data_IF_542222345358
#
_entry.id   IF_542222345358
#
_cell.length_a   1.000
_cell.length_b   1.000
_cell.length_c   1.000
_cell.angle_alpha   90.00
_cell.angle_beta   90.00
_cell.angle_gamma   90.00
#
_symmetry.space_group_name_H-M   'P 1'
#
loop_
_entity.id
_entity.type
_entity.pdbx_description
1 polymer ?
#
# COMPACT_ATOMS: atom_id res chain seq x y z
N UNK A 1 11.41 -17.54 1.69
CA UNK A 1 11.59 -16.17 1.79
C UNK A 1 11.28 -14.62 0.71
N UNK A 2 10.78 -14.48 -0.16
CA UNK A 2 10.81 -14.05 -1.52
C UNK A 2 8.87 -14.14 -1.42
N UNK A 3 8.32 -13.20 -2.67
CA UNK A 3 6.99 -13.46 -2.75
C UNK A 3 6.74 -13.57 -4.02
N UNK A 4 5.27 -14.00 -3.97
CA UNK A 4 4.80 -14.37 -5.27
C UNK A 4 5.79 -15.62 -5.45
N UNK A 5 5.41 -15.83 -6.98
CA UNK A 5 6.24 -17.00 -7.68
C UNK A 5 7.44 -17.66 -7.26
N UNK A 6 8.07 -16.94 -6.76
CA UNK A 6 9.34 -17.15 -5.76
C UNK A 6 9.49 -17.15 -4.55
N UNK A 7 8.32 -17.37 -3.88
CA UNK A 7 7.81 -17.67 -2.34
C UNK A 7 7.53 -18.90 -1.72
N UNK A 8 7.34 -19.67 -1.22
CA UNK A 8 7.26 -20.53 -0.28
C UNK A 8 8.35 -21.68 -0.29
N UNK A 9 9.67 -21.54 -0.42
CA UNK A 9 10.69 -22.49 0.14
C UNK A 9 10.57 -22.13 1.63
N UNK A 10 11.17 -23.59 2.02
CA UNK A 10 11.10 -23.85 3.48
C UNK A 10 13.18 -23.54 3.39
N UNK A 11 13.35 -22.70 4.18
CA UNK A 11 14.98 -21.63 4.38
C UNK A 11 15.46 -22.43 5.45
N UNK A 12 14.39 -22.96 6.47
CA UNK A 12 15.17 -23.67 7.69
C UNK A 12 13.85 -24.87 8.30
N UNK A 13 14.33 -25.54 8.56
CA UNK A 13 13.54 -27.02 9.43
C UNK A 13 14.15 -27.49 10.40
N UNK A 14 14.14 -27.38 12.15
CA UNK A 14 14.38 -28.08 13.28
C UNK A 14 14.07 -26.94 14.17
N UNK A 15 14.94 -27.44 15.35
CA UNK A 15 15.21 -26.72 16.88
C UNK A 15 15.30 -25.56 16.62
N UNK A 16 15.04 -24.40 17.48
CA UNK A 16 15.61 -23.23 17.61
C UNK A 16 16.87 -23.07 17.94
N UNK A 17 17.36 -23.77 19.02
CA UNK A 17 18.54 -23.75 19.37
C UNK A 17 19.28 -24.35 18.22
N UNK A 18 18.94 -25.18 17.06
CA UNK A 18 20.05 -25.62 16.16
C UNK A 18 19.53 -24.42 14.83
N UNK A 19 18.83 -23.38 14.85
CA UNK A 19 18.83 -22.34 14.42
C UNK A 19 19.65 -21.34 14.29
N UNK A 20 19.52 -20.95 15.98
CA UNK A 20 20.69 -20.17 16.24
C UNK A 20 22.17 -20.80 16.18
N UNK A 21 22.52 -21.57 16.73
CA UNK A 21 23.82 -22.03 16.48
C UNK A 21 24.31 -22.45 14.94
N UNK A 22 23.31 -22.71 13.95
CA UNK A 22 23.91 -22.86 12.31
C UNK A 22 23.97 -21.45 11.04
N UNK A 23 25.11 -21.64 10.77
CA UNK A 23 24.79 -20.51 9.66
C UNK A 23 23.93 -20.45 8.58
N UNK A 24 22.53 -20.74 9.03
CA UNK A 24 21.46 -20.77 8.30
C UNK A 24 20.99 -19.94 7.68
N UNK A 25 21.15 -19.49 6.33
CA UNK A 25 20.73 -18.46 5.97
C UNK A 25 18.98 -17.59 6.09
N UNK A 26 18.93 -17.48 7.50
CA UNK A 26 17.67 -17.30 7.84
C UNK A 26 17.15 -15.73 8.17
N UNK A 27 16.53 -14.84 7.44
CA UNK A 27 16.34 -13.37 8.23
C UNK A 27 15.90 -13.75 9.42
N UNK A 28 15.08 -14.16 9.89
CA UNK A 28 14.48 -15.08 11.48
C UNK A 28 15.81 -15.00 12.55
N UNK A 29 16.14 -15.96 11.81
CA UNK A 29 17.62 -16.15 12.83
C UNK A 29 18.87 -15.19 12.65
N UNK A 30 18.86 -14.48 11.62
CA UNK A 30 19.53 -12.51 11.66
C UNK A 30 19.00 -11.93 12.94
N UNK A 31 17.96 -11.75 12.91
CA UNK A 31 17.46 -10.96 13.72
C UNK A 31 17.02 -11.61 15.52
N UNK A 32 16.96 -12.78 15.71
CA UNK A 32 17.14 -13.66 16.89
C UNK A 32 18.46 -13.69 17.14
N UNK A 33 19.59 -13.79 16.75
CA UNK A 33 21.23 -13.47 17.05
C UNK A 33 21.51 -12.20 17.08
N UNK A 34 20.57 -10.85 16.61
CA UNK A 34 21.47 -9.92 16.69
C UNK A 34 21.92 -9.43 15.57
N UNK A 35 22.63 -10.04 14.33
CA UNK A 35 23.35 -9.95 13.39
C UNK A 35 22.52 -9.17 12.20
N UNK A 36 21.00 -8.64 12.59
CA UNK A 36 20.33 -8.07 12.12
C UNK A 36 19.24 -7.59 13.04
N UNK A 37 19.48 -6.24 13.26
CA UNK A 37 18.98 -5.21 13.81
C UNK A 37 18.26 -3.97 13.17
N UNK A 38 16.58 -3.71 14.04
CA UNK A 38 16.77 -2.11 13.62
C UNK A 38 17.02 -1.22 14.87
N UNK A 39 17.92 0.01 14.64
CA UNK A 39 18.94 0.59 16.00
C UNK A 39 17.80 1.77 16.13
N UNK A 40 17.79 1.78 17.42
CA UNK A 40 17.13 2.84 18.37
C UNK A 40 17.87 3.87 18.25
N UNK A 41 17.39 4.97 17.58
CA UNK A 41 17.87 5.90 17.34
C UNK A 41 18.86 6.87 18.71
N UNK A 42 19.80 7.06 19.35
CA UNK A 42 20.41 7.54 20.64
C UNK A 42 19.52 8.77 20.77
N UNK A 43 19.53 9.33 20.28
CA UNK A 43 18.95 10.77 19.85
C UNK A 43 17.13 10.63 19.09
N UNK A 44 16.16 11.16 20.22
CA UNK A 44 14.73 11.34 19.56
C UNK A 44 14.71 12.56 19.37
N UNK A 45 13.55 12.99 18.60
CA UNK A 45 13.28 14.11 18.03
C UNK A 45 11.99 14.92 19.38
N UNK A 46 12.12 15.60 19.79
CA UNK A 46 11.17 16.52 20.73
C UNK A 46 10.15 16.99 20.00
N UNK A 47 8.66 16.64 19.98
CA UNK A 47 7.45 16.96 19.98
C UNK A 47 7.80 18.45 20.05
N UNK A 48 6.05 18.99 19.91
CA UNK A 48 6.01 20.15 19.35
C UNK A 48 5.27 20.54 20.99
N UNK A 49 5.03 19.75 21.64
CA UNK A 49 4.60 20.02 23.34
C UNK A 49 2.95 20.05 22.87
N UNK A 50 2.35 19.96 21.53
CA UNK A 50 1.01 20.36 20.92
C UNK A 50 0.68 19.00 20.89
N UNK A 51 -0.93 18.71 20.86
CA UNK A 51 -1.82 17.22 21.29
C UNK A 51 -3.11 17.47 20.00
N UNK A 52 -3.31 16.43 19.54
CA UNK A 52 -4.81 16.60 19.42
C UNK A 52 -5.26 15.59 20.51
N UNK A 53 -6.23 16.04 20.98
CA UNK A 53 -6.93 14.54 21.96
C UNK A 53 -8.39 14.99 21.77
N UNK A 54 -8.78 13.87 21.89
CA UNK A 54 -9.87 12.79 21.87
C UNK A 54 -11.02 12.51 23.30
N UNK A 55 -11.76 13.19 23.47
CA UNK A 55 -12.11 12.32 24.62
C UNK A 55 -13.66 12.09 25.19
N UNK A 56 -13.81 11.03 25.38
CA UNK A 56 -15.30 10.28 25.26
C UNK A 56 -15.55 9.16 24.39
N UNK A 57 -14.60 8.59 24.31
CA UNK A 57 -14.41 7.70 22.94
C UNK A 57 -15.37 6.53 23.22
N UNK A 58 -16.43 6.08 22.55
CA UNK A 58 -17.32 4.99 23.09
C UNK A 58 -17.68 4.05 21.89
N UNK A 59 -16.83 4.15 20.78
CA UNK A 59 -17.30 3.32 19.49
C UNK A 59 -17.16 2.09 20.03
N UNK A 60 -17.41 0.88 19.28
CA UNK A 60 -17.83 -0.52 19.20
C UNK A 60 -17.20 -0.90 20.95
N UNK A 61 -16.25 -1.52 20.87
CA UNK A 61 -15.70 -1.97 22.22
C UNK A 61 -14.72 -0.35 23.42
N UNK A 62 -14.76 0.61 23.16
CA UNK A 62 -13.83 1.50 23.70
C UNK A 62 -15.40 1.83 24.61
N UNK A 63 -14.36 2.12 25.76
CA UNK A 63 -15.48 2.22 27.28
C UNK A 63 -15.24 3.78 27.70
N UNK A 64 -15.45 4.62 26.51
CA UNK A 64 -15.08 6.50 27.31
C UNK A 64 -13.77 6.46 27.41
N UNK A 65 -12.89 6.43 26.95
CA UNK A 65 -11.49 6.61 26.51
C UNK A 65 -10.91 8.15 26.47
N UNK A 66 -10.34 8.25 26.98
CA UNK A 66 -9.17 9.86 25.94
C UNK A 66 -8.05 9.82 26.38
N UNK A 67 -7.74 10.18 25.28
CA UNK A 67 -6.65 9.72 23.87
C UNK A 67 -5.98 10.67 23.63
N UNK A 68 -4.97 11.48 23.59
CA UNK A 68 -4.35 12.46 23.93
C UNK A 68 -2.95 12.00 22.52
N UNK A 69 -2.68 12.37 21.13
CA UNK A 69 -1.50 12.05 20.44
C UNK A 69 -1.08 13.16 19.80
N UNK A 70 0.18 13.29 20.02
CA UNK A 70 1.50 14.33 20.46
C UNK A 70 1.69 14.45 18.68
N UNK A 71 1.69 15.88 18.89
CA UNK A 71 2.22 16.66 17.15
C UNK A 71 3.61 16.27 16.92
N UNK A 72 4.01 16.27 15.46
CA UNK A 72 5.19 16.37 15.35
C UNK A 72 5.96 14.81 15.37
N UNK A 73 5.43 13.87 15.71
CA UNK A 73 6.02 12.62 16.14
C UNK A 73 5.48 11.68 15.39
N UNK A 74 5.67 10.73 15.51
CA UNK A 74 5.51 8.98 14.94
C UNK A 74 4.89 8.63 16.32
N UNK A 75 3.77 8.43 16.45
CA UNK A 75 3.03 7.42 17.37
C UNK A 75 2.58 6.27 16.72
N UNK A 76 2.85 5.39 17.95
CA UNK A 76 2.44 3.73 17.20
C UNK A 76 1.18 3.52 18.38
N UNK A 77 0.10 2.78 17.68
CA UNK A 77 -0.82 2.18 18.58
C UNK A 77 -0.85 0.58 18.37
N UNK A 78 -0.67 0.21 19.58
CA UNK A 78 -0.18 -1.06 19.40
C UNK A 78 -1.14 -2.07 20.64
N UNK A 79 -1.22 -3.40 20.65
CA UNK A 79 -2.25 -3.59 21.52
C UNK A 79 -2.48 -5.50 20.57
N UNK A 80 -3.68 -6.37 21.03
CA UNK A 80 -3.63 -7.53 20.85
C UNK A 80 -5.27 -7.43 19.95
N UNK A 81 -5.28 -8.25 19.14
CA UNK A 81 -6.21 -8.32 17.81
C UNK A 81 -7.72 -8.14 18.60
N UNK A 82 -8.29 -7.50 18.10
CA UNK A 82 -9.48 -6.87 18.62
C UNK A 82 -9.69 -6.03 19.83
N UNK A 83 -8.52 -5.20 19.97
CA UNK A 83 -8.62 -4.33 21.07
C UNK A 83 -9.01 -3.27 20.82
N UNK A 84 -9.45 -2.70 19.57
CA UNK A 84 -10.30 -1.63 19.21
C UNK A 84 -8.99 -0.16 18.53
N UNK A 85 -8.47 -1.18 18.26
CA UNK A 85 -7.03 0.31 17.67
C UNK A 85 -7.46 0.78 16.02
N UNK A 86 -8.23 -0.24 15.51
CA UNK A 86 -8.77 0.56 14.65
C UNK A 86 -10.22 1.42 14.63
N UNK A 87 -10.94 0.77 15.55
CA UNK A 87 -12.07 1.88 15.75
C UNK A 87 -11.47 2.94 16.63
N UNK A 88 -10.68 3.16 16.84
CA UNK A 88 -10.09 4.28 17.49
C UNK A 88 -8.98 4.75 16.80
N UNK A 89 -8.45 4.82 15.71
CA UNK A 89 -7.85 5.15 14.72
C UNK A 89 -8.41 5.44 13.72
N UNK A 90 -9.36 4.61 13.03
CA UNK A 90 -9.78 4.70 11.83
C UNK A 90 -10.96 5.63 12.07
N UNK A 91 -12.44 5.06 12.49
CA UNK A 91 -13.33 4.93 12.66
C UNK A 91 -13.80 6.35 13.95
N UNK A 92 -13.05 6.88 14.84
CA UNK A 92 -13.21 8.21 15.06
C UNK A 92 -12.05 9.07 15.22
N UNK A 93 -10.74 8.45 15.27
CA UNK A 93 -9.62 9.57 14.78
C UNK A 93 -9.68 10.29 13.53
N UNK A 94 -9.11 9.47 12.61
CA UNK A 94 -9.24 9.91 11.11
C UNK A 94 -10.47 9.98 10.48
N UNK A 95 -11.66 9.68 10.87
CA UNK A 95 -13.07 10.37 10.56
C UNK A 95 -13.54 11.33 11.51
N UNK A 96 -13.17 11.73 12.60
CA UNK A 96 -13.56 13.34 12.90
C UNK A 96 -12.73 14.32 12.27
N UNK A 97 -11.10 13.59 12.33
CA UNK A 97 -10.86 14.99 11.72
C UNK A 97 -10.99 15.33 10.01
N UNK A 98 -11.00 14.31 9.14
CA UNK A 98 -11.46 14.09 7.92
C UNK A 98 -12.67 15.17 7.55
N UNK A 99 -13.94 14.87 8.77
CA UNK A 99 -14.92 16.08 8.59
C UNK A 99 -14.60 17.19 9.10
N UNK A 100 -13.45 17.53 10.10
CA UNK A 100 -13.19 18.77 10.18
C UNK A 100 -12.78 19.19 9.19
N UNK A 101 -11.71 18.68 7.80
CA UNK A 101 -11.69 19.35 6.75
C UNK A 101 -12.02 19.04 5.87
N UNK A 102 -13.15 18.81 5.93
CA UNK A 102 -14.32 18.82 4.64
C UNK A 102 -14.27 17.41 3.50
N UNK A 103 -13.27 16.26 4.33
CA UNK A 103 -13.24 15.06 3.26
C UNK A 103 -14.27 14.16 3.73
N UNK A 104 -14.38 13.90 2.56
CA UNK A 104 -15.85 12.68 2.79
C UNK A 104 -15.68 11.57 3.56
N UNK A 105 -16.05 11.31 4.13
CA UNK A 105 -16.71 10.15 5.28
C UNK A 105 -17.80 9.48 5.32
N UNK A 106 -18.35 8.41 5.45
CA UNK A 106 -19.50 7.62 5.19
C UNK A 106 -20.11 8.27 6.89
N UNK A 107 -19.23 7.75 7.74
CA UNK A 107 -19.82 7.83 9.28
C UNK A 107 -18.18 8.38 10.15
N UNK A 108 -18.48 8.95 11.20
CA UNK A 108 -18.30 9.33 12.20
C UNK A 108 -18.42 8.25 13.55
N UNK A 109 -17.28 7.41 14.09
CA UNK A 109 -17.64 6.72 15.58
C UNK A 109 -18.16 7.89 16.60
N UNK A 110 -18.34 7.27 17.72
CA UNK A 110 -18.78 8.01 18.65
C UNK A 110 -17.69 8.50 19.49
N UNK A 111 -17.96 9.58 19.83
CA UNK A 111 -16.74 10.07 20.62
C UNK A 111 -17.50 11.48 21.62
N UNK A 112 -17.20 12.15 22.23
CA UNK A 112 -17.97 13.27 23.28
C UNK A 112 -16.93 14.51 22.45
N UNK A 113 -15.76 14.65 22.70
CA UNK A 113 -15.12 15.85 21.93
C UNK A 113 -13.60 15.61 21.48
N UNK A 114 -13.59 16.60 20.63
CA UNK A 114 -11.75 16.52 20.07
C UNK A 114 -11.42 18.08 20.03
N UNK A 115 -10.28 18.39 20.97
CA UNK A 115 -9.19 19.37 20.73
C UNK A 115 -8.35 19.27 19.80
N UNK A 116 -7.23 20.57 19.93
CA UNK A 116 -6.14 20.62 19.48
C UNK A 116 -6.19 20.45 17.92
N UNK A 117 -7.10 20.50 17.51
CA UNK A 117 -7.70 20.36 15.98
C UNK A 117 -7.07 21.71 15.46
N UNK A 118 -6.81 22.87 15.37
CA UNK A 118 -6.32 24.25 15.09
C UNK A 118 -4.70 23.89 14.88
N UNK A 119 -4.15 23.10 15.44
CA UNK A 119 -2.97 23.10 15.44
C UNK A 119 -2.20 21.76 13.72
N UNK A 120 -2.95 21.34 13.14
CA UNK A 120 -2.91 21.09 12.44
C UNK A 120 -3.46 21.42 10.79
N UNK A 121 -3.38 21.04 9.69
CA UNK A 121 -3.50 21.76 8.64
C UNK A 121 -4.66 20.75 7.77
N UNK A 122 -4.71 19.18 8.37
CA UNK A 122 -5.29 18.51 7.55
C UNK A 122 -5.22 16.56 7.94
N UNK A 123 -5.31 15.87 7.10
CA UNK A 123 -5.71 14.44 7.79
C UNK A 123 -5.07 13.94 6.18
N UNK A 124 -4.16 12.69 6.11
CA UNK A 124 -4.68 11.88 5.32
C UNK A 124 -4.64 10.02 5.49
N UNK A 125 -5.16 9.34 4.85
CA UNK A 125 -4.97 7.65 5.70
C UNK A 125 -4.33 7.26 4.96
N UNK A 126 -3.87 6.82 4.70
CA UNK A 126 -2.77 5.36 4.03
C UNK A 126 -3.18 4.08 4.73
N UNK A 127 -4.02 3.37 3.71
CA UNK A 127 -4.38 1.86 4.27
C UNK A 127 -3.12 0.76 3.26
N UNK A 128 -3.48 -0.36 3.62
CA UNK A 128 -2.58 -1.81 2.88
C UNK A 128 -4.03 -1.85 1.58
N UNK A 129 -4.71 -1.00 1.25
CA UNK A 129 -5.34 -1.38 0.11
C UNK A 129 -4.35 -1.36 -1.22
N UNK A 130 -4.29 -2.47 -2.01
CA UNK A 130 -3.87 -2.18 -3.43
C UNK A 130 -4.39 -0.78 -4.20
N UNK A 131 -3.26 -0.56 -5.11
CA UNK A 131 -3.36 0.87 -5.73
C UNK A 131 -4.19 0.14 -6.81
N UNK A 132 -5.61 0.68 -6.70
CA UNK A 132 -6.35 0.46 -7.56
C UNK A 132 -6.97 -1.35 -7.51
N UNK A 133 -8.07 -1.42 -8.72
CA UNK A 133 -8.63 -3.03 -8.05
C UNK A 133 -8.59 -3.86 -9.54
N UNK A 134 -8.09 -3.41 -10.47
CA UNK A 134 -7.88 -3.94 -11.77
C UNK A 134 -5.87 -4.13 -11.91
N UNK A 135 -5.94 -5.30 -13.05
CA UNK A 135 -4.50 -5.49 -13.33
C UNK A 135 -3.16 -4.73 -14.14
N UNK A 136 -4.39 -3.36 -14.92
CA UNK A 136 -4.00 -2.40 -14.87
C UNK A 136 -3.11 -0.96 -14.33
N UNK A 137 -3.27 -1.50 -12.74
CA UNK A 137 -3.14 -0.34 -11.80
C UNK A 137 -1.81 -0.57 -11.59
N UNK A 138 -0.86 0.31 -11.33
CA UNK A 138 0.53 0.43 -10.76
C UNK A 138 1.33 1.79 -10.30
N UNK A 139 1.81 1.22 -9.67
CA UNK A 139 2.80 2.50 -9.31
C UNK A 139 3.14 3.97 -10.29
N UNK A 140 3.47 3.17 -11.22
CA UNK A 140 4.11 4.35 -11.61
C UNK A 140 3.16 5.27 -12.40
N UNK A 141 1.80 4.87 -12.58
CA UNK A 141 0.76 5.44 -13.24
C UNK A 141 0.14 6.50 -11.90
N UNK A 142 -0.13 5.88 -11.14
CA UNK A 142 -0.43 6.65 -9.56
C UNK A 142 0.31 7.90 -9.50
N UNK A 143 1.78 7.42 -9.06
CA UNK A 143 2.40 9.02 -9.05
C UNK A 143 2.99 9.61 -10.07
N UNK A 144 1.89 9.44 -12.13
CA UNK A 144 2.25 10.27 -12.56
C UNK A 144 3.19 10.36 -13.84
N UNK A 145 4.18 9.67 -12.82
CA UNK A 145 5.52 9.30 -13.62
C UNK A 145 5.58 8.78 -15.09
N UNK A 146 4.36 7.87 -15.34
CA UNK A 146 4.83 7.55 -16.64
C UNK A 146 4.55 8.19 -17.68
N UNK A 147 3.78 9.57 -17.13
CA UNK A 147 3.67 10.32 -18.26
C UNK A 147 4.47 11.02 -19.25
N UNK A 148 5.81 11.03 -18.46
CA UNK A 148 6.89 11.75 -18.84
C UNK A 148 7.93 9.96 -19.30
N UNK A 149 7.26 9.37 -18.90
CA UNK A 149 8.27 8.24 -19.25
C UNK A 149 7.64 7.73 -21.07
N UNK A 150 6.58 8.05 -21.12
CA UNK A 150 5.83 7.92 -22.56
C UNK A 150 6.32 8.91 -23.08
N UNK A 151 6.41 10.25 -23.01
CA UNK A 151 7.24 11.54 -23.83
C UNK A 151 8.73 11.16 -24.07
N UNK A 152 9.15 10.69 -23.61
CA UNK A 152 10.82 9.78 -23.54
C UNK A 152 10.88 8.80 -25.03
N UNK A 153 9.78 7.55 -24.58
CA UNK A 153 9.60 6.82 -25.26
C UNK A 153 9.23 7.01 -26.86
N UNK A 154 7.84 7.90 -26.81
CA UNK A 154 7.95 8.49 -28.42
C UNK A 154 8.85 9.39 -28.53
N UNK A 155 9.68 9.66 -27.98
CA UNK A 155 10.36 11.04 -28.55
C UNK A 155 11.93 9.91 -29.44
N UNK A 156 11.86 8.54 -29.04
CA UNK A 156 13.00 7.90 -30.07
C UNK A 156 12.63 8.03 -31.51
N UNK A 157 13.96 7.29 -31.88
CA UNK A 157 13.87 7.47 -33.66
C UNK A 157 13.07 6.56 -33.73
N UNK A 158 13.05 5.28 -33.48
CA UNK A 158 12.76 4.41 -33.57
C UNK A 158 10.64 4.38 -33.37
N UNK A 159 10.15 5.30 -32.46
CA UNK A 159 9.23 5.18 -32.11
C UNK A 159 8.49 6.33 -33.65
N UNK A 160 9.14 7.51 -33.32
CA UNK A 160 8.84 8.87 -34.73
C UNK A 160 8.84 7.70 -36.06
N UNK A 161 9.65 7.29 -36.18
CA UNK A 161 10.04 5.90 -38.12
C UNK A 161 8.17 5.45 -37.86
N UNK A 162 7.87 4.61 -36.99
CA UNK A 162 6.83 4.45 -37.18
C UNK A 162 5.45 4.94 -36.83
N UNK A 163 5.68 6.50 -36.57
CA UNK A 163 4.36 7.16 -36.67
C UNK A 163 3.87 6.86 -34.73
N UNK A 164 4.25 6.89 -33.72
CA UNK A 164 3.88 6.07 -32.37
C UNK A 164 4.30 7.49 -31.70
N UNK A 165 2.87 7.98 -31.03
CA UNK A 165 2.55 8.69 -29.99
C UNK A 165 3.30 8.34 -28.73
N UNK A 166 2.58 9.49 -27.67
CA UNK A 166 2.59 8.87 -26.00
C UNK A 166 1.74 8.08 -25.93
N UNK A 167 0.73 8.71 -26.40
CA UNK A 167 -0.64 7.57 -26.34
C UNK A 167 -0.50 6.07 -26.78
N UNK A 168 0.16 5.88 -27.50
CA UNK A 168 0.67 3.99 -28.05
C UNK A 168 1.65 3.40 -26.91
N UNK A 169 2.63 4.20 -25.86
CA UNK A 169 2.95 3.58 -25.01
C UNK A 169 2.27 3.45 -23.59
N UNK A 170 1.10 3.58 -23.48
CA UNK A 170 0.05 3.15 -22.86
C UNK A 170 -1.11 1.81 -22.80
N UNK A 171 -1.01 1.00 -22.02
CA UNK A 171 -1.77 -0.26 -21.82
C UNK A 171 -3.42 0.16 -21.56
N UNK A 172 -3.30 1.18 -21.32
CA UNK A 172 -4.68 1.47 -21.45
C UNK A 172 -5.61 2.14 -21.81
N UNK A 173 -4.88 2.86 -23.58
CA UNK A 173 -5.71 3.30 -24.58
C UNK A 173 -5.37 2.13 -25.64
N UNK A 174 -6.29 2.04 -26.26
CA UNK A 174 -6.41 1.35 -27.85
C UNK A 174 -5.73 2.28 -28.76
N UNK A 175 -5.11 1.13 -29.38
CA UNK A 175 -3.54 1.33 -30.63
C UNK A 175 -2.50 1.16 -29.77
N UNK A 176 -2.38 1.00 -28.67
CA UNK A 176 -1.13 0.97 -27.90
C UNK A 176 -0.89 -0.30 -27.16
N UNK A 177 -1.99 -1.08 -26.34
CA UNK A 177 -2.57 -2.04 -25.97
C UNK A 177 -2.35 -3.27 -26.54
N UNK A 178 -2.26 -3.95 -26.12
CA UNK A 178 -2.71 -5.35 -26.70
C UNK A 178 -4.39 -5.84 -26.77
N UNK A 179 -4.99 -5.72 -27.86
CA UNK A 179 -6.38 -5.89 -27.97
C UNK A 179 -6.65 -7.26 -27.35
N UNK A 180 -6.73 -8.01 -27.35
CA UNK A 180 -6.83 -9.35 -26.91
C UNK A 180 -6.82 -9.63 -25.46
N UNK A 181 -6.04 -8.39 -24.44
CA UNK A 181 -6.56 -8.44 -23.17
C UNK A 181 -6.95 -7.33 -22.52
N UNK A 182 -7.00 -6.46 -23.68
CA UNK A 182 -6.97 -4.85 -23.43
C UNK A 182 -6.00 -4.17 -22.62
N UNK A 183 -4.72 -4.77 -22.50
CA UNK A 183 -3.69 -4.08 -21.70
C UNK A 183 -3.64 -4.81 -20.06
N UNK A 184 -4.61 -5.98 -20.45
CA UNK A 184 -4.74 -6.79 -18.74
C UNK A 184 -2.88 -7.49 -18.66
N UNK A 185 -2.17 -7.88 -19.57
CA UNK A 185 -1.17 -8.71 -19.98
C UNK A 185 -1.78 -10.30 -19.67
N UNK A 186 -3.29 -10.72 -18.87
CA UNK A 186 -3.89 -11.77 -18.64
C UNK A 186 -5.04 -11.86 -19.14
N UNK A 187 -5.65 -13.21 -19.30
CA UNK A 187 -6.97 -12.94 -19.43
C UNK A 187 -7.65 -13.78 -18.50
N UNK A 188 -8.69 -13.55 -17.93
CA UNK A 188 -9.59 -13.88 -16.69
C UNK A 188 -10.66 -15.25 -17.66
N UNK A 189 -10.57 -16.31 -17.23
CA UNK A 189 -11.56 -17.13 -16.99
C UNK A 189 -12.47 -16.98 -15.75
N UNK A 190 -13.34 -16.91 -16.19
CA UNK A 190 -14.17 -16.58 -15.06
C UNK A 190 -15.01 -18.15 -14.91
N UNK A 191 -15.20 -18.48 -13.09
CA UNK A 191 -15.28 -20.22 -12.84
C UNK A 191 -16.44 -19.86 -12.28
N UNK A 192 -17.70 -20.65 -12.44
CA UNK A 192 -18.94 -20.37 -11.32
C UNK A 192 -19.00 -21.17 -10.33
N UNK A 193 -18.21 -21.72 -9.99
CA UNK A 193 -18.31 -22.41 -8.40
C UNK A 193 -16.79 -21.94 -7.98
N UNK A 194 -15.61 -21.57 -8.39
CA UNK A 194 -14.61 -21.63 -7.85
C UNK A 194 -13.71 -20.14 -8.17
N UNK A 195 -12.54 -19.82 -7.66
CA UNK A 195 -11.66 -18.72 -7.71
C UNK A 195 -11.62 -18.71 -9.48
N UNK A 196 -11.54 -17.61 -9.66
CA UNK A 196 -11.56 -16.76 -11.33
C UNK A 196 -9.96 -17.23 -11.90
N UNK A 197 -9.59 -17.88 -12.12
CA UNK A 197 -8.51 -18.32 -13.10
C UNK A 197 -7.81 -17.22 -14.05
N UNK A 198 -6.52 -16.74 -14.12
CA UNK A 198 -5.70 -15.59 -14.57
C UNK A 198 -4.76 -16.40 -15.71
N UNK A 199 -5.02 -16.37 -16.40
CA UNK A 199 -3.70 -17.10 -17.82
C UNK A 199 -3.32 -16.01 -18.36
N UNK A 200 -1.73 -16.09 -18.77
CA UNK A 200 -0.98 -15.42 -19.45
C UNK A 200 -1.45 -14.72 -20.71
N UNK A 201 -1.77 -13.95 -21.11
CA UNK A 201 -2.20 -13.43 -22.83
C UNK A 201 -1.22 -14.02 -24.15
N UNK A 202 -1.75 -15.29 -24.54
CA UNK A 202 -0.97 -15.58 -26.06
C UNK A 202 -0.49 -14.22 -26.87
N UNK A 203 -1.75 -13.76 -27.00
CA UNK A 203 -1.06 -12.88 -28.30
C UNK A 203 0.36 -11.88 -27.52
N UNK A 204 0.25 -11.35 -26.32
CA UNK A 204 1.27 -10.00 -25.80
C UNK A 204 1.98 -11.00 -25.09
N UNK A 205 2.15 -12.42 -24.81
CA UNK A 205 3.42 -12.87 -23.57
C UNK A 205 2.94 -11.99 -22.39
N UNK A 206 2.25 -11.78 -22.43
CA UNK A 206 1.99 -10.74 -20.86
C UNK A 206 2.53 -9.61 -20.88
N UNK A 207 3.22 -8.74 -22.00
CA UNK A 207 3.49 -8.14 -22.29
C UNK A 207 2.84 -6.48 -22.03
N UNK A 208 1.61 -6.88 -22.07
CA UNK A 208 0.48 -5.61 -22.68
C UNK A 208 0.14 -4.58 -23.77
N UNK A 209 1.49 -4.79 -24.14
CA UNK A 209 1.67 -3.95 -25.38
C UNK A 209 1.37 -4.53 -26.85
N UNK A 210 0.35 -3.97 -27.67
CA UNK A 210 0.36 -4.05 -29.31
C UNK A 210 2.13 -4.52 -29.65
N UNK A 211 2.10 -5.49 -30.72
CA UNK A 211 3.37 -6.08 -31.39
C UNK A 211 4.05 -4.71 -31.89
N UNK A 212 3.22 -4.20 -32.78
CA UNK A 212 4.60 -2.64 -32.75
C UNK A 212 4.85 -1.47 -32.37
N UNK A 213 4.53 -1.91 -30.70
CA UNK A 213 5.17 -1.11 -29.99
C UNK A 213 6.15 -1.59 -29.14
N UNK A 214 6.38 -3.18 -29.24
CA UNK A 214 7.28 -3.76 -28.67
C UNK A 214 8.48 -3.57 -29.80
#
# INVERSE_FOLDING_TARGET
PLAGERGGEIVYQGSVKNLLGKKADSLTRKYMTGEARIEVPQKRRKGSGKSVTLSGVRENNLKDITVSIPLRMFVCVSGVSGSGKSSLVTDVLYSALARRFDCSVERVGKFGEITGVENISGVVMLDQAPIGRSSRSNPVTYIKAYDEIRKVMAGTWDAKSKGLTPSHFSFNVAGGRCEACEGAGVQQIEMHFLADVFVTCEECDGKRFHKDVL
#
